data_IF_131613018053
#
_entry.id   IF_131613018053
#
_cell.length_a   1.000
_cell.length_b   1.000
_cell.length_c   1.000
_cell.angle_alpha   90.00
_cell.angle_beta   90.00
_cell.angle_gamma   90.00
#
_symmetry.space_group_name_H-M   'P 1'
#
loop_
_entity.id
_entity.type
_entity.pdbx_description
1 polymer ?
#
# COMPACT_ATOMS: atom_id res chain seq x y z
N UNK A 1 -4.27 -14.43 -2.02
CA UNK A 1 -2.85 -14.93 -1.24
C UNK A 1 -1.30 -14.69 -1.49
N UNK A 2 -0.60 -15.79 -2.30
CA UNK A 2 0.56 -15.51 -2.59
C UNK A 2 1.31 -14.40 -3.22
N UNK A 3 0.26 -13.99 -4.11
CA UNK A 3 1.16 -12.44 -5.37
C UNK A 3 1.14 -11.42 -4.61
N UNK A 4 0.40 -10.86 -3.77
CA UNK A 4 0.14 -9.56 -3.04
C UNK A 4 1.39 -9.49 -2.21
N UNK A 5 1.49 -10.24 -1.20
CA UNK A 5 2.39 -10.53 -0.27
C UNK A 5 3.53 -10.86 -0.86
N UNK A 6 4.29 -11.38 -2.10
CA UNK A 6 5.21 -10.98 -2.61
C UNK A 6 5.52 -9.75 -3.10
N UNK A 7 4.31 -9.02 -3.70
CA UNK A 7 4.67 -7.81 -4.40
C UNK A 7 5.22 -6.75 -3.21
N UNK A 8 4.38 -7.11 -1.93
CA UNK A 8 4.85 -6.47 -0.44
C UNK A 8 6.44 -6.40 -0.57
N UNK A 9 6.41 -7.82 -0.03
CA UNK A 9 8.34 -8.16 -0.34
C UNK A 9 8.93 -7.23 -1.08
N UNK A 10 8.86 -7.44 -2.31
CA UNK A 10 9.91 -6.75 -3.68
C UNK A 10 9.36 -4.97 -3.23
N UNK A 11 8.23 -4.61 -2.97
CA UNK A 11 8.22 -3.00 -2.31
C UNK A 11 8.98 -2.32 -1.10
N UNK A 12 9.23 -3.51 -0.04
CA UNK A 12 9.96 -3.58 0.96
C UNK A 12 11.41 -3.47 0.75
N UNK A 13 11.45 -4.41 -0.30
CA UNK A 13 12.99 -4.43 -0.64
C UNK A 13 13.40 -3.31 -1.90
N UNK A 14 12.89 -2.32 -2.15
CA UNK A 14 13.16 -1.55 -3.22
C UNK A 14 12.89 -0.21 -2.02
N UNK A 15 12.07 0.10 -1.55
CA UNK A 15 11.85 1.29 -0.67
C UNK A 15 12.40 1.03 0.91
N UNK A 16 13.96 0.72 0.56
CA UNK A 16 14.83 0.23 2.16
C UNK A 16 15.02 1.91 2.82
N UNK A 17 14.61 2.91 2.54
CA UNK A 17 14.71 4.06 3.24
C UNK A 17 13.23 4.81 3.52
N UNK A 18 12.97 5.69 4.58
CA UNK A 18 11.66 6.45 4.89
C UNK A 18 11.33 7.14 3.73
N UNK A 19 11.86 7.74 2.47
CA UNK A 19 11.55 9.10 1.18
C UNK A 19 11.34 8.05 0.93
N UNK A 20 11.67 6.81 0.08
CA UNK A 20 11.47 5.88 -0.95
C UNK A 20 9.88 4.94 -0.58
N UNK A 21 9.66 4.80 0.54
CA UNK A 21 8.35 4.63 1.05
C UNK A 21 7.67 5.04 0.99
N UNK A 22 7.77 6.54 1.69
CA UNK A 22 6.71 7.51 0.74
C UNK A 22 6.56 7.99 -0.52
N UNK A 23 7.29 7.59 -1.09
CA UNK A 23 7.53 7.82 -2.17
C UNK A 23 6.30 7.14 -2.96
N UNK A 24 6.87 5.34 -2.70
CA UNK A 24 6.26 4.40 -3.02
C UNK A 24 4.72 4.67 -2.97
N UNK A 25 4.28 5.05 -1.74
CA UNK A 25 2.73 5.33 -1.33
C UNK A 25 2.18 6.36 -2.08
N UNK A 26 2.89 7.46 -2.54
CA UNK A 26 2.71 8.64 -3.12
C UNK A 26 2.29 7.61 -4.43
N UNK A 27 3.19 7.16 -5.62
CA UNK A 27 2.96 6.07 -6.63
C UNK A 27 1.77 5.23 -6.93
N UNK A 28 1.38 4.58 -5.38
CA UNK A 28 0.14 3.75 -5.27
C UNK A 28 -0.70 4.43 -5.17
N UNK A 29 -1.34 5.56 -4.81
CA UNK A 29 -1.75 6.44 -4.61
C UNK A 29 -2.72 7.31 -6.13
N UNK A 30 -1.18 7.40 -6.66
CA UNK A 30 -1.66 7.91 -7.96
C UNK A 30 -2.46 6.72 -9.12
N UNK A 31 -1.29 5.61 -8.79
CA UNK A 31 -1.88 4.57 -9.80
C UNK A 31 -3.16 4.01 -9.26
N UNK A 32 -3.80 4.45 -8.74
CA UNK A 32 -5.12 3.80 -8.12
C UNK A 32 -5.93 4.89 -8.23
N UNK A 33 -5.70 6.76 -8.63
CA UNK A 33 -6.39 7.47 -8.92
C UNK A 33 -6.60 7.16 -10.20
N UNK A 34 -5.77 6.90 -11.12
CA UNK A 34 -6.08 6.34 -12.63
C UNK A 34 -6.80 5.86 -12.99
N UNK A 35 -7.37 4.49 -12.04
CA UNK A 35 -7.67 3.80 -11.88
C UNK A 35 -9.04 3.75 -11.55
N UNK A 36 -9.59 4.54 -10.64
CA UNK A 36 -11.03 4.95 -10.15
C UNK A 36 -11.69 5.26 -11.22
N UNK A 37 -11.69 5.49 -12.16
CA UNK A 37 -12.29 5.39 -13.62
C UNK A 37 -13.29 4.33 -13.52
N UNK A 38 -12.91 3.32 -12.97
CA UNK A 38 -13.85 1.74 -12.76
C UNK A 38 -13.96 1.78 -11.79
N UNK A 39 -15.31 1.30 -10.96
CA UNK A 39 -15.42 1.49 -9.61
C UNK A 39 -15.33 0.61 -8.20
N UNK A 40 -14.18 0.20 -8.65
CA UNK A 40 -13.14 -0.83 -7.70
C UNK A 40 -12.64 -0.31 -6.85
N UNK A 41 -12.07 1.04 -7.33
CA UNK A 41 -10.75 1.52 -6.62
C UNK A 41 -10.68 2.44 -5.44
N UNK A 42 -12.00 2.40 -5.27
CA UNK A 42 -12.28 3.49 -4.00
C UNK A 42 -11.92 2.72 -2.52
N UNK A 43 -12.43 1.66 -2.15
CA UNK A 43 -11.98 0.50 -1.60
C UNK A 43 -10.60 0.62 -1.61
N UNK A 44 -10.07 0.67 -2.20
CA UNK A 44 -8.21 0.05 -2.12
C UNK A 44 -7.32 1.53 -1.98
N UNK A 45 -7.96 2.49 -2.33
CA UNK A 45 -7.77 3.65 -1.98
C UNK A 45 -8.02 3.91 -0.35
N UNK A 46 -9.30 3.62 -0.05
CA UNK A 46 -9.14 4.18 1.51
C UNK A 46 -8.41 2.70 2.11
N UNK A 47 -8.44 1.51 1.18
CA UNK A 47 -7.22 1.15 2.50
C UNK A 47 -5.76 1.12 2.32
N UNK A 48 -5.24 1.94 1.66
CA UNK A 48 -3.83 2.48 1.22
C UNK A 48 -4.31 3.90 1.71
N UNK A 49 -4.95 4.71 1.93
CA UNK A 49 -4.62 5.80 2.87
C UNK A 49 -4.58 5.51 4.56
N UNK A 50 -5.12 4.13 4.65
CA UNK A 50 -5.17 3.56 6.34
C UNK A 50 -4.01 2.77 6.50
N UNK A 51 -3.31 2.43 5.76
CA UNK A 51 -1.61 1.72 5.41
C UNK A 51 -0.95 2.94 5.47
N UNK A 52 -0.72 4.08 5.00
CA UNK A 52 -0.12 5.01 5.03
C UNK A 52 -0.27 6.18 6.53
N UNK A 53 -1.40 5.85 7.46
CA UNK A 53 -1.63 6.57 8.25
C UNK A 53 -0.69 5.96 9.45
N UNK A 54 -0.80 4.70 9.19
CA UNK A 54 -0.19 3.68 9.82
C UNK A 54 0.98 3.56 10.26
N UNK A 55 1.56 3.76 8.95
CA UNK A 55 3.51 3.83 8.81
C UNK A 55 4.14 5.26 9.40
N UNK A 56 2.53 6.09 8.83
CA UNK A 56 3.33 7.57 9.82
C UNK A 56 2.96 7.76 11.36
N UNK A 57 2.37 6.89 11.67
CA UNK A 57 2.11 6.17 13.33
C UNK A 57 3.48 5.32 13.54
N UNK A 58 4.42 5.29 12.99
CA UNK A 58 5.56 4.47 12.94
C UNK A 58 5.75 3.03 12.78
N UNK A 59 4.30 2.21 12.49
CA UNK A 59 4.31 0.78 11.92
C UNK A 59 5.42 0.97 10.43
N UNK A 60 5.72 -0.41 10.95
CA UNK A 60 6.66 -1.08 9.43
C UNK A 60 6.14 -0.63 8.14
N UNK A 61 6.67 -0.38 7.42
CA UNK A 61 6.49 -0.12 5.84
C UNK A 61 5.97 -1.74 5.91
N UNK A 62 6.31 -2.66 5.45
CA UNK A 62 5.69 -4.13 5.40
C UNK A 62 4.70 -4.46 6.43
N UNK A 63 4.67 -4.23 7.60
CA UNK A 63 3.13 -4.16 8.62
C UNK A 63 2.01 -3.45 8.06
N UNK A 64 2.13 -2.19 7.63
CA UNK A 64 1.20 -1.70 6.93
C UNK A 64 0.48 -2.19 5.80
N UNK A 65 1.40 -2.63 4.53
CA UNK A 65 1.34 -3.18 3.42
C UNK A 65 0.55 -4.09 3.07
N UNK A 66 1.57 -5.47 4.76
CA UNK A 66 0.42 -6.39 4.51
C UNK A 66 -1.21 -6.68 5.56
N UNK A 67 -1.24 -5.48 6.74
CA UNK A 67 -2.19 -5.07 6.52
C UNK A 67 -3.21 -4.54 5.73
N UNK A 68 -3.19 -4.23 4.89
CA UNK A 68 -3.75 -3.56 4.05
C UNK A 68 -4.00 -4.96 2.37
N UNK A 69 -3.27 -5.82 2.34
CA UNK A 69 -3.48 -7.25 1.73
C UNK A 69 -4.56 -7.60 2.24
N UNK A 70 -4.35 -8.55 3.73
CA UNK A 70 -5.56 -8.64 4.43
C UNK A 70 -6.67 -8.28 4.46
N UNK A 71 -6.60 -6.80 5.09
CA UNK A 71 -7.96 -6.33 4.50
C UNK A 71 -8.92 -6.06 2.93
N UNK A 72 -8.41 -6.85 2.00
CA UNK A 72 -9.26 -6.58 0.88
C UNK A 72 -9.22 -7.78 0.84
N UNK A 73 -8.95 -9.10 1.64
CA UNK A 73 -9.12 -10.68 1.28
C UNK A 73 -10.07 -11.24 2.69
N UNK A 74 -10.46 -10.19 3.12
CA UNK A 74 -11.52 -10.14 3.94
C UNK A 74 -13.38 -9.72 4.00
#
# INVERSE_FOLDING_TARGET
MNRAYLEVTRLVSLADDKEKQSQAFRLMELALEEQLRLSRSQQLLEKLSLARTMWKANVSFQNALEYMVLSLES
#
